data_IF_619139975870
#
_entry.id   IF_619139975870
#
_cell.length_a   1.000
_cell.length_b   1.000
_cell.length_c   1.000
_cell.angle_alpha   90.00
_cell.angle_beta   90.00
_cell.angle_gamma   90.00
#
_symmetry.space_group_name_H-M   'P 1'
#
loop_
_entity.id
_entity.type
_entity.pdbx_description
1 polymer ?
#
# COMPACT_ATOMS: atom_id res chain seq x y z
N UNK A 1 -61.32 -37.67 56.47
CA UNK A 1 -62.11 -37.20 55.20
C UNK A 1 -61.59 -35.64 54.54
N UNK A 2 -60.58 -35.62 54.33
CA UNK A 2 -59.29 -35.09 54.04
C UNK A 2 -59.54 -33.79 52.89
N UNK A 3 -58.57 -32.68 52.96
CA UNK A 3 -58.71 -31.55 51.95
C UNK A 3 -57.43 -31.26 51.70
N UNK A 4 -57.27 -31.62 50.76
CA UNK A 4 -55.87 -31.12 50.20
C UNK A 4 -55.42 -29.48 49.81
N UNK A 5 -54.89 -28.61 50.29
CA UNK A 5 -54.94 -27.50 49.97
C UNK A 5 -53.28 -27.27 48.98
N UNK A 6 -53.28 -26.54 48.08
CA UNK A 6 -52.47 -26.68 46.64
C UNK A 6 -52.05 -25.19 46.85
N UNK A 7 -50.60 -25.21 47.44
CA UNK A 7 -49.69 -23.97 47.21
C UNK A 7 -49.03 -23.50 46.02
N UNK A 8 -49.66 -23.21 45.43
CA UNK A 8 -48.67 -22.30 44.43
C UNK A 8 -47.95 -21.69 44.45
N UNK A 9 -46.79 -21.51 44.45
CA UNK A 9 -45.83 -20.71 44.57
C UNK A 9 -45.40 -20.27 42.72
N UNK A 10 -45.47 -18.76 42.67
CA UNK A 10 -45.42 -17.92 41.16
C UNK A 10 -43.89 -17.53 41.13
N UNK A 11 -42.94 -18.11 40.38
CA UNK A 11 -42.05 -17.84 40.34
C UNK A 11 -41.81 -16.83 39.16
N UNK A 12 -41.69 -15.40 39.86
CA UNK A 12 -41.31 -14.18 39.00
C UNK A 12 -39.89 -14.60 38.50
N UNK A 13 -39.62 -14.94 37.50
CA UNK A 13 -38.29 -14.89 36.44
C UNK A 13 -38.23 -13.26 36.01
N UNK A 14 -37.28 -12.29 36.71
CA UNK A 14 -37.22 -11.11 36.30
C UNK A 14 -36.15 -11.17 35.11
N UNK A 15 -36.02 -11.27 33.77
CA UNK A 15 -35.26 -11.20 32.80
C UNK A 15 -34.55 -10.07 32.90
N UNK A 16 -33.67 -9.51 33.34
CA UNK A 16 -32.72 -8.49 33.16
C UNK A 16 -32.15 -8.81 32.10
N UNK A 17 -32.98 -7.37 30.98
CA UNK A 17 -32.02 -7.05 29.46
C UNK A 17 -31.26 -6.41 29.80
N UNK A 18 -29.72 -6.54 29.98
CA UNK A 18 -28.64 -6.19 29.83
C UNK A 18 -28.43 -5.52 28.60
N UNK A 19 -28.92 -3.72 28.72
CA UNK A 19 -28.45 -2.67 27.47
C UNK A 19 -27.18 -2.83 27.15
N UNK A 20 -26.17 -3.41 27.08
CA UNK A 20 -24.82 -3.47 26.46
C UNK A 20 -24.83 -1.96 25.77
N UNK A 21 -24.30 -1.43 26.08
CA UNK A 21 -23.90 0.09 25.26
C UNK A 21 -23.29 -0.46 23.78
N UNK A 22 -23.89 -0.08 22.65
CA UNK A 22 -23.47 -0.89 20.96
C UNK A 22 -23.11 0.76 20.85
N UNK A 23 -21.61 0.51 21.05
CA UNK A 23 -20.82 1.87 20.16
C UNK A 23 -21.00 1.85 18.85
N UNK A 24 -21.51 2.18 18.49
CA UNK A 24 -21.96 2.72 16.76
C UNK A 24 -20.73 3.70 16.53
N UNK A 25 -19.75 3.11 15.78
CA UNK A 25 -19.37 3.78 15.18
C UNK A 25 -19.44 4.13 14.02
N UNK A 26 -20.18 5.41 14.22
CA UNK A 26 -19.97 6.67 13.50
C UNK A 26 -19.22 6.44 12.15
N UNK A 27 -19.64 6.21 10.89
CA UNK A 27 -18.81 6.46 10.16
C UNK A 27 -18.76 8.11 9.93
N UNK A 28 -17.89 8.68 10.03
CA UNK A 28 -17.94 10.04 10.22
C UNK A 28 -18.11 11.24 8.40
N UNK A 29 -19.66 11.38 8.15
CA UNK A 29 -19.96 11.40 6.80
C UNK A 29 -18.92 13.10 7.10
N UNK A 30 -19.03 13.05 5.60
CA UNK A 30 -18.25 14.49 5.12
C UNK A 30 -18.58 15.50 5.27
N UNK A 31 -17.97 16.65 5.35
CA UNK A 31 -19.05 17.78 5.92
C UNK A 31 -19.59 18.44 4.40
N UNK A 32 -21.17 18.84 5.06
CA UNK A 32 -21.72 19.29 3.99
C UNK A 32 -21.33 20.26 3.25
N UNK A 33 -20.35 21.67 3.64
CA UNK A 33 -19.80 22.17 3.16
C UNK A 33 -18.51 21.82 1.62
N UNK A 34 -18.27 21.27 2.15
CA UNK A 34 -17.47 20.04 1.36
C UNK A 34 -18.04 19.15 0.27
N UNK A 35 -18.99 18.39 0.30
CA UNK A 35 -20.03 18.04 -0.59
C UNK A 35 -20.68 18.93 -1.33
N UNK A 36 -21.01 20.19 -0.84
CA UNK A 36 -21.81 21.56 -1.76
C UNK A 36 -20.25 22.30 -2.99
N UNK A 37 -19.24 22.38 -2.23
CA UNK A 37 -18.07 22.45 -2.98
C UNK A 37 -17.65 21.94 -3.88
N UNK A 38 -17.32 20.59 -3.68
CA UNK A 38 -17.28 19.29 -4.75
C UNK A 38 -18.25 19.33 -5.62
N UNK A 39 -19.29 19.24 -5.33
CA UNK A 39 -20.38 19.18 -6.51
C UNK A 39 -20.14 20.54 -7.14
N UNK A 40 -19.99 21.67 -7.10
CA UNK A 40 -19.60 23.03 -7.90
C UNK A 40 -18.50 22.88 -8.49
N UNK A 41 -17.70 21.86 -8.09
CA UNK A 41 -16.31 21.86 -9.04
C UNK A 41 -16.92 20.80 -10.04
N UNK A 42 -17.51 19.65 -9.90
CA UNK A 42 -17.97 19.04 -10.81
C UNK A 42 -17.09 17.59 -11.20
N UNK A 43 -16.04 17.56 -10.97
CA UNK A 43 -14.72 16.80 -11.16
C UNK A 43 -13.54 17.04 -10.69
N UNK A 44 -12.79 15.62 -10.14
CA UNK A 44 -11.46 15.40 -9.37
C UNK A 44 -10.56 14.53 -10.99
N UNK A 45 -9.44 15.12 -11.16
CA UNK A 45 -8.23 14.32 -11.42
C UNK A 45 -7.15 13.49 -10.35
N UNK A 46 -7.27 12.84 -10.77
CA UNK A 46 -6.60 11.09 -10.35
C UNK A 46 -5.50 10.82 -10.96
N UNK A 47 -4.32 11.18 -10.00
CA UNK A 47 -2.95 10.62 -10.60
C UNK A 47 -2.57 9.49 -9.63
N UNK A 48 -1.63 8.21 -10.51
CA UNK A 48 -1.92 6.90 -9.17
C UNK A 48 -1.09 6.21 -9.95
N UNK A 49 -0.29 5.01 -9.64
CA UNK A 49 0.72 4.04 -9.72
C UNK A 49 0.07 2.96 -9.46
N UNK A 50 -1.00 3.14 -8.54
CA UNK A 50 -1.90 1.55 -8.48
C UNK A 50 -2.29 1.21 -9.82
N UNK A 51 -2.88 -0.24 -10.09
CA UNK A 51 -2.91 -0.98 -11.40
C UNK A 51 -4.17 -0.05 -12.00
N UNK A 52 -4.22 -0.22 -13.22
CA UNK A 52 -5.48 0.36 -13.94
C UNK A 52 -6.72 -0.07 -13.53
N UNK A 53 -6.57 -1.48 -13.52
CA UNK A 53 -8.25 -2.23 -13.20
C UNK A 53 -8.90 -1.56 -12.05
N UNK A 54 -7.72 -1.57 -10.71
CA UNK A 54 -8.15 -1.45 -9.61
C UNK A 54 -8.45 0.21 -9.15
N UNK A 55 -7.39 0.73 -9.97
CA UNK A 55 -7.82 1.86 -9.62
C UNK A 55 -9.31 2.74 -10.26
N UNK A 56 -9.42 1.96 -11.56
CA UNK A 56 -11.10 2.14 -12.36
C UNK A 56 -12.05 1.81 -11.27
N UNK A 57 -11.83 0.51 -10.92
CA UNK A 57 -12.85 0.23 -9.70
C UNK A 57 -13.25 0.98 -8.39
N UNK A 58 -12.36 1.76 -8.35
CA UNK A 58 -12.16 2.70 -6.75
C UNK A 58 -12.88 3.78 -7.67
N UNK A 59 -12.57 4.46 -8.85
CA UNK A 59 -13.50 5.92 -9.19
C UNK A 59 -14.84 5.13 -9.70
N UNK A 60 -14.87 4.31 -10.42
CA UNK A 60 -16.60 3.60 -10.44
C UNK A 60 -17.26 3.38 -9.43
N UNK A 61 -16.84 3.11 -8.19
CA UNK A 61 -17.46 3.09 -6.38
C UNK A 61 -17.76 4.91 -6.64
N UNK A 62 -16.50 5.49 -6.29
CA UNK A 62 -16.87 6.76 -5.99
C UNK A 62 -17.82 7.90 -6.62
N UNK A 63 -17.99 7.49 -8.27
CA UNK A 63 -18.24 8.17 -8.80
C UNK A 63 -20.21 7.65 -8.81
N UNK A 64 -20.30 6.20 -8.59
CA UNK A 64 -21.71 5.64 -8.14
C UNK A 64 -22.21 6.52 -6.61
N UNK A 65 -21.57 6.96 -5.78
CA UNK A 65 -21.21 7.61 -4.43
C UNK A 65 -22.03 9.01 -4.42
N UNK A 66 -20.61 9.34 -5.09
CA UNK A 66 -21.20 10.71 -5.79
C UNK A 66 -20.96 11.36 -7.06
N UNK A 67 -22.39 10.72 -7.74
CA UNK A 67 -22.48 10.59 -9.11
C UNK A 67 -22.68 12.36 -9.80
N UNK A 68 -22.43 13.59 -8.70
CA UNK A 68 -22.21 14.75 -9.30
C UNK A 68 -20.86 15.13 -9.68
N UNK A 69 -19.62 14.30 -9.43
CA UNK A 69 -18.24 14.19 -9.74
C UNK A 69 -17.61 13.09 -10.57
N UNK A 70 -16.93 14.30 -11.91
CA UNK A 70 -16.55 12.96 -12.86
C UNK A 70 -14.95 12.92 -12.27
N UNK A 71 -14.37 11.77 -12.60
CA UNK A 71 -13.06 11.19 -12.24
C UNK A 71 -12.32 10.97 -13.80
N UNK A 72 -11.71 12.17 -13.36
CA UNK A 72 -10.59 12.08 -14.42
C UNK A 72 -9.26 11.14 -13.99
N UNK A 73 -8.85 9.66 -14.19
CA UNK A 73 -7.90 8.77 -13.86
C UNK A 73 -6.35 8.90 -14.92
N UNK A 74 -5.15 9.24 -14.74
CA UNK A 74 -4.37 9.30 -15.55
C UNK A 74 -3.62 8.07 -14.31
N UNK A 75 -2.60 6.89 -15.19
CA UNK A 75 -2.13 5.92 -14.41
C UNK A 75 -0.58 5.42 -15.15
N UNK A 76 0.61 5.74 -14.63
CA UNK A 76 1.72 5.28 -14.74
C UNK A 76 2.99 5.21 -14.09
N UNK A 77 3.49 4.42 -13.96
CA UNK A 77 4.66 3.79 -13.27
C UNK A 77 5.27 5.15 -12.35
N UNK A 78 6.02 5.22 -11.08
CA UNK A 78 6.39 6.11 -9.94
C UNK A 78 7.26 7.06 -10.67
N UNK A 79 8.29 6.75 -10.86
CA UNK A 79 9.59 7.89 -11.96
C UNK A 79 8.74 8.92 -13.12
N UNK A 80 8.31 7.96 -13.97
CA UNK A 80 7.53 9.17 -15.19
C UNK A 80 6.55 9.64 -14.43
N UNK A 81 5.66 8.90 -13.25
CA UNK A 81 4.63 9.66 -12.69
C UNK A 81 5.20 11.20 -12.44
N UNK A 82 6.17 10.95 -11.81
CA UNK A 82 6.91 12.44 -10.66
C UNK A 82 7.44 13.57 -12.12
N UNK A 83 8.04 12.97 -12.87
CA UNK A 83 8.31 13.36 -13.96
C UNK A 83 7.19 14.46 -14.85
N UNK A 84 6.16 13.66 -15.03
CA UNK A 84 4.70 13.96 -15.21
C UNK A 84 4.99 16.04 -14.62
N UNK A 85 4.19 15.20 -13.13
CA UNK A 85 4.24 16.23 -12.36
C UNK A 85 5.12 17.71 -11.80
N UNK A 86 6.68 17.39 -12.34
CA UNK A 86 7.58 18.51 -12.40
C UNK A 86 7.51 18.96 -13.66
N UNK A 87 7.19 18.66 -14.79
CA UNK A 87 7.34 19.02 -16.13
C UNK A 87 5.84 19.58 -16.40
N UNK A 88 4.96 19.50 -15.84
CA UNK A 88 3.74 20.03 -15.89
C UNK A 88 4.16 21.41 -14.77
N UNK A 89 4.44 21.35 -13.63
CA UNK A 89 4.39 22.28 -12.70
C UNK A 89 5.88 23.42 -13.55
N UNK A 90 6.56 23.17 -14.18
CA UNK A 90 7.68 23.76 -14.20
C UNK A 90 6.90 24.77 -15.45
N UNK A 91 5.95 24.21 -16.08
CA UNK A 91 5.36 25.33 -17.58
C UNK A 91 3.56 25.79 -16.82
N UNK A 92 4.12 25.80 -15.52
CA UNK A 92 2.99 26.66 -14.79
C UNK A 92 1.80 26.03 -14.91
N UNK A 93 1.63 24.60 -15.01
CA UNK A 93 0.07 23.33 -15.23
C UNK A 93 -0.01 23.13 -13.82
N UNK A 94 -0.91 23.09 -13.32
CA UNK A 94 -1.19 22.05 -12.23
C UNK A 94 -2.62 21.39 -12.64
N UNK A 95 -1.98 20.27 -13.16
CA UNK A 95 -3.08 19.33 -14.28
C UNK A 95 -3.97 18.58 -13.44
N UNK A 96 -3.49 18.41 -11.73
CA UNK A 96 -4.09 16.95 -11.20
C UNK A 96 -4.43 17.64 -10.10
N UNK A 97 -5.32 17.01 -9.16
CA UNK A 97 -5.67 17.63 -7.82
C UNK A 97 -5.43 16.14 -6.82
N UNK A 98 -5.62 14.84 -6.76
CA UNK A 98 -4.61 14.58 -5.79
C UNK A 98 -4.24 13.30 -6.56
N UNK A 99 -2.92 12.34 -6.36
CA UNK A 99 -1.99 11.89 -6.61
C UNK A 99 -1.83 10.41 -5.15
N UNK A 100 -2.30 9.18 -5.89
CA UNK A 100 -1.51 8.20 -5.06
C UNK A 100 -0.19 7.65 -5.86
N UNK A 101 1.04 7.73 -5.19
CA UNK A 101 2.08 7.66 -5.47
C UNK A 101 2.84 6.93 -4.64
N UNK A 102 4.34 6.48 -4.70
CA UNK A 102 4.95 5.78 -3.68
C UNK A 102 5.31 6.60 -2.60
N UNK A 103 6.41 6.00 -1.61
CA UNK A 103 6.88 7.05 -0.55
C UNK A 103 7.95 8.26 -1.16
N UNK A 104 8.69 7.18 -2.36
CA UNK A 104 9.96 8.31 -2.63
C UNK A 104 9.34 9.26 -3.66
N UNK A 105 8.30 9.57 -3.53
CA UNK A 105 7.77 10.92 -4.55
C UNK A 105 7.22 11.81 -3.49
N UNK A 106 6.96 11.78 -1.97
CA UNK A 106 6.72 12.30 -0.82
C UNK A 106 7.90 13.54 -1.04
N UNK A 107 8.92 13.44 -0.44
CA UNK A 107 10.06 14.65 -0.51
C UNK A 107 10.06 15.76 -1.22
N UNK A 108 10.64 14.95 -2.29
CA UNK A 108 10.91 15.94 -3.83
C UNK A 108 9.62 16.93 -4.62
N UNK A 109 8.33 16.39 -4.09
CA UNK A 109 6.99 16.96 -3.93
C UNK A 109 7.01 18.24 -3.23
N UNK A 110 7.13 18.03 -2.13
CA UNK A 110 7.28 18.58 -0.59
C UNK A 110 8.45 19.75 -1.08
N UNK A 111 9.37 19.62 -1.32
CA UNK A 111 10.49 20.47 -1.46
C UNK A 111 10.37 21.39 -2.31
N UNK A 112 9.45 20.87 -3.29
CA UNK A 112 8.76 22.05 -4.49
C UNK A 112 7.88 22.49 -4.28
N UNK A 113 7.10 22.29 -3.25
CA UNK A 113 6.13 23.44 -2.52
C UNK A 113 4.31 22.46 -3.05
N UNK A 114 4.50 21.45 -3.47
CA UNK A 114 3.48 20.92 -4.59
C UNK A 114 2.52 20.07 -3.92
N UNK A 115 2.67 19.73 -2.67
CA UNK A 115 1.61 19.30 -2.02
C UNK A 115 0.81 20.34 -0.88
N UNK A 116 -0.40 20.56 -1.04
CA UNK A 116 -1.92 21.20 -0.31
C UNK A 116 -1.21 20.06 1.45
N UNK A 117 -1.27 20.92 1.90
CA UNK A 117 -1.56 20.29 3.57
C UNK A 117 -3.05 20.15 4.14
N UNK A 118 -3.83 18.85 4.21
CA UNK A 118 -4.71 18.97 4.58
C UNK A 118 -5.05 17.37 5.83
N UNK A 119 -5.56 17.59 6.69
CA UNK A 119 -6.15 17.03 8.37
C UNK A 119 -7.43 16.20 7.72
N UNK A 120 -7.55 14.69 7.21
CA UNK A 120 -8.80 14.31 7.10
C UNK A 120 -9.14 13.64 8.11
N UNK A 121 -10.68 13.85 8.32
CA UNK A 121 -10.77 13.40 9.81
C UNK A 121 -11.02 11.66 9.82
N UNK A 122 -10.61 10.85 8.54
CA UNK A 122 -10.34 9.91 8.80
C UNK A 122 -9.01 9.45 9.58
N UNK A 123 -8.00 10.16 9.28
CA UNK A 123 -6.38 9.85 9.65
C UNK A 123 -6.57 9.23 11.19
N UNK A 124 -7.55 9.53 11.70
CA UNK A 124 -7.89 8.78 13.23
C UNK A 124 -8.09 7.92 13.64
N UNK A 125 -8.41 7.00 12.65
CA UNK A 125 -8.38 5.40 12.08
C UNK A 125 -7.06 5.11 11.60
N UNK A 126 -5.75 5.58 11.29
CA UNK A 126 -4.88 5.31 10.62
C UNK A 126 -3.18 5.64 11.70
N UNK A 127 -2.52 4.27 11.55
CA UNK A 127 -1.61 4.83 12.64
C UNK A 127 -0.65 5.99 12.38
N UNK A 128 0.08 6.63 13.21
CA UNK A 128 0.33 7.97 13.11
C UNK A 128 1.92 7.78 12.23
N UNK A 129 2.68 6.82 12.06
CA UNK A 129 3.68 5.98 11.33
C UNK A 129 2.94 5.77 10.01
N UNK A 130 1.93 6.30 10.02
CA UNK A 130 1.25 5.75 7.96
C UNK A 130 0.86 7.20 7.76
N UNK A 131 1.17 8.20 8.61
CA UNK A 131 0.41 9.67 7.75
C UNK A 131 1.17 10.57 8.59
N UNK A 132 1.67 11.78 7.16
CA UNK A 132 2.63 12.97 7.91
C UNK A 132 1.95 13.60 9.55
N UNK A 133 2.64 14.28 10.07
CA UNK A 133 2.40 14.89 11.47
C UNK A 133 1.60 16.70 10.59
N UNK A 134 1.99 16.84 9.71
CA UNK A 134 1.37 18.44 9.03
C UNK A 134 0.27 18.73 8.18
N UNK A 135 -0.26 16.90 7.64
CA UNK A 135 -0.66 16.77 7.11
C UNK A 135 -0.71 16.69 5.11
N UNK A 136 0.56 16.43 4.97
CA UNK A 136 1.17 16.83 3.43
C UNK A 136 0.61 15.19 3.15
N UNK A 137 0.64 14.47 3.31
CA UNK A 137 0.02 12.57 2.70
C UNK A 137 -0.17 11.57 4.02
N UNK A 138 -1.12 10.87 3.69
CA UNK A 138 -1.35 9.86 4.77
C UNK A 138 -1.68 8.68 3.48
N UNK A 139 -0.70 7.14 4.13
CA UNK A 139 -0.81 6.38 3.43
C UNK A 139 -2.71 6.01 3.02
N UNK A 140 -2.91 5.27 1.40
CA UNK A 140 -3.73 4.43 1.38
C UNK A 140 -3.53 3.12 1.16
N UNK A 141 -2.45 2.82 1.30
CA UNK A 141 -1.97 1.34 0.94
C UNK A 141 -0.27 0.93 1.14
N UNK A 142 -0.61 0.03 2.09
CA UNK A 142 0.94 -0.45 1.80
C UNK A 142 1.26 -1.75 1.64
N UNK A 143 2.48 -2.05 0.69
CA UNK A 143 2.94 -2.99 0.47
C UNK A 143 4.58 -3.60 1.00
N UNK A 144 4.46 -5.03 1.48
CA UNK A 144 5.78 -5.47 2.07
C UNK A 144 6.62 -6.08 0.89
N UNK A 145 7.56 -6.29 0.64
CA UNK A 145 8.64 -6.58 0.23
C UNK A 145 9.17 -7.94 0.66
N UNK A 146 8.56 -9.38 0.19
CA UNK A 146 8.61 -10.37 0.48
C UNK A 146 9.51 -11.60 -0.50
N UNK A 147 9.98 -12.81 -0.02
CA UNK A 147 10.64 -13.90 -0.87
C UNK A 147 9.50 -14.17 -1.75
N UNK A 148 9.13 -14.47 -2.96
CA UNK A 148 8.05 -15.49 -3.37
C UNK A 148 8.71 -16.64 -4.31
N UNK A 149 8.36 -17.36 -4.39
CA UNK A 149 9.13 -18.98 -4.96
C UNK A 149 8.03 -19.77 -5.58
N UNK A 150 8.35 -20.31 -6.87
CA UNK A 150 7.67 -21.06 -7.69
C UNK A 150 7.54 -22.20 -6.90
N UNK A 151 6.16 -23.34 -6.66
CA UNK A 151 6.02 -24.03 -5.69
C UNK A 151 6.12 -25.51 -6.85
N UNK A 152 6.15 -25.72 -7.77
CA UNK A 152 7.14 -26.38 -8.72
C UNK A 152 8.07 -27.06 -8.99
N UNK A 153 8.83 -25.73 -8.52
CA UNK A 153 10.59 -25.65 -8.75
C UNK A 153 11.71 -25.80 -7.37
N UNK A 154 10.65 -25.23 -6.13
CA UNK A 154 11.61 -24.95 -4.92
C UNK A 154 10.58 -25.82 -3.65
N UNK A 155 11.13 -26.43 -2.96
CA UNK A 155 10.28 -27.35 -2.34
C UNK A 155 10.03 -26.39 -0.96
N UNK A 156 8.94 -26.01 -0.01
CA UNK A 156 8.86 -25.31 0.88
C UNK A 156 10.08 -25.84 1.89
N UNK A 157 10.77 -26.68 1.99
CA UNK A 157 11.95 -26.57 3.47
C UNK A 157 13.15 -26.14 2.59
N UNK A 158 13.05 -25.86 1.12
CA UNK A 158 14.66 -24.90 0.53
C UNK A 158 14.02 -24.13 0.58
N UNK A 159 13.09 -23.16 0.59
CA UNK A 159 12.78 -21.70 0.41
C UNK A 159 14.14 -21.18 1.24
N UNK A 160 14.77 -20.20 0.44
CA UNK A 160 16.03 -19.23 1.78
C UNK A 160 14.87 -18.90 2.82
N UNK A 161 15.48 -18.71 4.56
CA UNK A 161 14.33 -17.91 5.24
C UNK A 161 14.81 -16.74 5.92
N UNK A 162 16.30 -16.54 5.18
CA UNK A 162 17.13 -15.23 5.66
C UNK A 162 17.17 -14.55 4.04
N UNK A 163 17.73 -13.12 4.24
CA UNK A 163 19.09 -12.65 3.70
C UNK A 163 19.97 -13.36 2.95
N UNK A 164 20.50 -13.81 3.82
CA UNK A 164 22.27 -14.56 3.42
C UNK A 164 21.72 -15.86 3.10
N UNK A 165 20.63 -16.76 2.86
CA UNK A 165 20.66 -17.59 2.32
C UNK A 165 20.20 -17.54 1.23
N UNK A 166 19.76 -16.47 0.25
CA UNK A 166 19.45 -15.78 -0.96
C UNK A 166 20.88 -15.98 -1.46
N UNK A 167 22.32 -15.69 -0.34
CA UNK A 167 23.47 -15.40 -1.39
C UNK A 167 24.20 -16.97 -1.44
N UNK A 168 23.23 -17.59 -1.20
CA UNK A 168 24.12 -19.56 -1.45
C UNK A 168 24.21 -19.34 -3.07
N UNK A 169 25.54 -20.50 -3.55
CA UNK A 169 25.91 -20.39 -4.62
C UNK A 169 24.82 -21.11 -5.72
N UNK A 170 23.96 -21.40 -4.89
CA UNK A 170 22.76 -22.75 -5.43
C UNK A 170 21.77 -21.44 -6.26
N UNK A 171 21.88 -20.54 -5.99
CA UNK A 171 20.57 -19.12 -6.60
C UNK A 171 21.23 -18.28 -7.49
N UNK A 172 22.17 -19.01 -7.82
CA UNK A 172 23.40 -18.13 -8.84
C UNK A 172 22.62 -18.21 -10.28
N UNK A 173 23.24 -16.89 -11.45
CA UNK A 173 22.67 -17.65 -12.53
C UNK A 173 21.58 -17.56 -13.01
N UNK A 174 20.50 -16.29 -12.60
CA UNK A 174 19.12 -15.60 -13.25
C UNK A 174 18.12 -16.74 -11.95
N UNK A 175 18.55 -16.89 -11.12
CA UNK A 175 17.86 -18.28 -9.93
C UNK A 175 17.02 -17.05 -9.26
N UNK A 176 17.27 -16.08 -8.98
CA UNK A 176 16.47 -14.67 -8.17
C UNK A 176 15.66 -13.57 -9.32
N UNK A 177 15.04 -13.51 -9.23
CA UNK A 177 14.45 -12.29 -9.98
C UNK A 177 14.17 -10.61 -8.82
N UNK A 178 14.76 -9.93 -9.40
CA UNK A 178 15.00 -8.34 -8.72
C UNK A 178 14.08 -7.56 -9.11
N UNK A 179 13.19 -6.08 -9.21
CA UNK A 179 12.73 -5.24 -9.49
C UNK A 179 14.04 -4.16 -9.81
N UNK A 180 13.81 -3.92 -11.55
CA UNK A 180 14.64 -2.35 -11.42
C UNK A 180 15.12 -1.58 -10.72
N UNK A 181 13.94 -1.10 -10.13
CA UNK A 181 12.92 0.00 -9.15
C UNK A 181 12.69 -0.35 -8.15
N UNK A 182 13.66 -1.54 -7.69
CA UNK A 182 13.47 -1.91 -5.58
C UNK A 182 13.78 -0.73 -4.54
N UNK A 183 13.93 0.41 -4.89
CA UNK A 183 14.75 1.72 -4.22
C UNK A 183 14.15 1.68 -2.79
N UNK A 184 12.54 1.51 -2.44
CA UNK A 184 12.05 1.48 -0.88
C UNK A 184 12.45 0.08 -0.31
N UNK A 185 13.10 -0.98 -1.06
CA UNK A 185 13.76 -2.19 -0.26
C UNK A 185 15.04 -1.87 0.21
N UNK A 186 15.59 -1.22 -0.97
CA UNK A 186 16.98 -0.56 -0.46
C UNK A 186 17.02 0.21 0.68
N UNK A 187 16.39 1.43 0.51
CA UNK A 187 16.77 2.91 1.76
C UNK A 187 15.86 1.66 3.14
N UNK A 188 14.78 1.14 2.56
CA UNK A 188 13.78 0.39 4.03
C UNK A 188 14.95 -0.63 5.24
N UNK A 189 15.92 -1.86 4.48
CA UNK A 189 16.91 -2.15 4.57
C UNK A 189 18.32 -1.30 5.16
N UNK A 190 18.38 0.16 4.76
CA UNK A 190 19.76 1.13 5.01
C UNK A 190 19.52 1.51 6.29
N UNK A 191 18.01 1.91 6.66
CA UNK A 191 17.53 2.00 7.94
C UNK A 191 17.77 1.62 8.87
N UNK A 192 17.74 0.07 8.46
CA UNK A 192 17.64 -1.25 9.42
C UNK A 192 19.02 -1.18 9.99
N UNK A 193 19.82 -1.72 8.59
CA UNK A 193 21.39 -2.18 8.87
C UNK A 193 22.55 -1.30 8.30
N UNK A 194 22.04 0.01 8.89
CA UNK A 194 23.05 0.80 7.88
C UNK A 194 23.59 1.15 6.48
N UNK A 195 23.90 1.90 6.25
CA UNK A 195 24.67 2.06 4.49
C UNK A 195 25.36 1.09 4.35
N UNK A 196 26.57 1.27 4.82
CA UNK A 196 27.53 -0.08 4.68
C UNK A 196 27.52 -1.90 4.57
N UNK A 197 26.43 -1.98 5.30
CA UNK A 197 26.21 -3.25 5.25
C UNK A 197 24.93 -3.83 4.34
N UNK A 198 24.42 -2.37 3.97
CA UNK A 198 22.91 -2.72 2.76
C UNK A 198 23.92 -2.94 1.61
N UNK A 199 25.23 -1.78 1.52
CA UNK A 199 25.54 -1.78 0.01
C UNK A 199 26.29 -3.02 -0.24
N UNK A 200 26.95 -3.66 0.64
CA UNK A 200 27.74 -4.92 0.95
C UNK A 200 26.98 -5.90 0.04
N UNK A 201 25.49 -5.96 1.32
CA UNK A 201 24.59 -7.26 0.32
C UNK A 201 24.30 -7.15 -0.51
N UNK A 202 23.61 -6.01 -1.14
CA UNK A 202 23.37 -5.73 -2.27
C UNK A 202 24.46 -6.06 -3.61
N UNK A 203 25.50 -5.54 -3.34
CA UNK A 203 26.51 -5.93 -4.31
C UNK A 203 26.99 -7.24 -4.21
N UNK A 204 26.79 -8.43 -3.04
CA UNK A 204 26.27 -9.59 -3.43
C UNK A 204 25.80 -10.20 -4.15
N UNK A 205 24.29 -9.63 -3.68
CA UNK A 205 23.35 -10.52 -4.20
C UNK A 205 23.40 -9.78 -5.89
N UNK A 206 23.51 -8.88 -6.52
CA UNK A 206 23.98 -8.45 -8.00
C UNK A 206 24.99 -9.60 -8.29
N UNK A 207 26.23 -10.04 -7.52
CA UNK A 207 26.92 -10.63 -7.90
C UNK A 207 26.01 -11.96 -8.25
N UNK A 208 25.02 -12.27 -7.54
CA UNK A 208 24.29 -13.78 -7.80
C UNK A 208 23.87 -13.74 -9.07
N UNK A 209 23.98 -12.75 -10.12
CA UNK A 209 23.52 -12.58 -11.35
C UNK A 209 22.00 -12.73 -11.27
N UNK A 210 20.78 -11.92 -10.56
CA UNK A 210 19.52 -12.16 -10.53
C UNK A 210 19.35 -11.27 -12.10
N UNK A 211 17.74 -11.86 -12.21
CA UNK A 211 17.17 -11.62 -13.36
C UNK A 211 16.34 -9.77 -13.26
N UNK A 212 16.92 -8.60 -13.62
CA UNK A 212 16.20 -7.72 -13.31
C UNK A 212 15.43 -7.39 -14.77
N UNK A 213 13.97 -7.16 -13.85
CA UNK A 213 13.13 -6.47 -14.71
C UNK A 213 12.11 -5.98 -14.03
N UNK A 214 11.61 -4.62 -14.72
CA UNK A 214 10.80 -3.89 -14.12
C UNK A 214 9.37 -4.42 -13.85
N UNK A 215 8.37 -4.13 -12.96
CA UNK A 215 7.48 -4.22 -12.60
C UNK A 215 6.52 -5.45 -11.80
N UNK A 216 6.18 -5.91 -10.92
CA UNK A 216 5.77 -6.52 -9.60
C UNK A 216 5.37 -7.67 -10.54
N UNK A 217 3.79 -7.20 -10.96
CA UNK A 217 2.72 -8.35 -11.58
C UNK A 217 3.16 -9.29 -12.74
N UNK A 218 4.44 -8.57 -13.94
CA UNK A 218 4.69 -9.13 -15.00
C UNK A 218 5.74 -10.64 -14.07
N UNK A 219 6.73 -9.65 -13.59
CA UNK A 219 7.73 -10.50 -12.94
C UNK A 219 7.24 -11.54 -12.02
N UNK A 220 5.89 -11.35 -11.45
CA UNK A 220 5.28 -12.74 -10.73
C UNK A 220 4.70 -13.76 -11.79
N UNK A 221 3.63 -12.99 -12.66
CA UNK A 221 3.21 -14.20 -13.44
C UNK A 221 4.85 -14.81 -14.49
N UNK A 222 5.79 -14.43 -14.68
CA UNK A 222 7.27 -15.17 -15.05
C UNK A 222 7.61 -15.95 -14.12
N UNK A 223 7.41 -15.73 -12.87
CA UNK A 223 7.80 -16.97 -12.05
C UNK A 223 6.65 -17.91 -11.94
N UNK A 224 5.26 -17.72 -12.14
CA UNK A 224 4.10 -18.74 -12.21
C UNK A 224 5.17 -18.95 -13.31
N UNK A 225 4.96 -18.85 -14.68
CA UNK A 225 5.85 -19.97 -15.55
C UNK A 225 7.09 -20.77 -15.60
N UNK A 226 7.49 -20.48 -14.74
CA UNK A 226 9.11 -20.77 -14.23
C UNK A 226 10.16 -20.59 -14.78
N UNK A 227 10.18 -19.62 -14.90
CA UNK A 227 11.06 -18.52 -15.55
C UNK A 227 12.34 -18.20 -14.68
N UNK A 228 11.94 -17.96 -13.32
CA UNK A 228 12.75 -18.04 -12.15
C UNK A 228 12.03 -18.42 -11.33
N UNK A 229 12.99 -19.63 -10.17
CA UNK A 229 12.39 -20.29 -8.87
C UNK A 229 11.74 -19.32 -7.71
N UNK A 230 12.98 -18.34 -7.60
CA UNK A 230 12.68 -17.37 -6.87
C UNK A 230 12.19 -15.86 -6.96
N UNK A 231 11.60 -14.90 -6.42
CA UNK A 231 11.83 -13.56 -6.72
C UNK A 231 11.03 -12.69 -5.65
N UNK A 232 12.14 -11.28 -5.47
CA UNK A 232 11.71 -10.32 -4.55
C UNK A 232 10.72 -9.65 -4.98
N UNK A 233 9.16 -9.12 -4.22
CA UNK A 233 8.35 -8.84 -4.50
C UNK A 233 7.63 -8.46 -3.53
N UNK A 234 6.20 -7.83 -4.16
CA UNK A 234 4.92 -7.34 -3.28
C UNK A 234 4.24 -8.47 -2.96
N UNK A 235 4.23 -8.81 -1.48
CA UNK A 235 3.05 -10.00 -1.23
C UNK A 235 1.86 -10.07 -1.20
N UNK A 236 0.97 -8.38 -1.52
CA UNK A 236 0.13 -8.47 -2.29
C UNK A 236 0.04 -8.79 -3.52
N UNK A 237 0.76 -8.85 -4.44
CA UNK A 237 1.13 -9.22 -5.51
C UNK A 237 1.76 -10.91 -5.80
N UNK A 238 1.79 -11.32 -5.14
CA UNK A 238 2.42 -13.06 -4.85
C UNK A 238 1.00 -13.56 -4.37
N UNK A 239 0.38 -13.21 -3.34
CA UNK A 239 -0.93 -13.39 -2.54
C UNK A 239 -2.32 -13.55 -3.65
N UNK A 240 -2.45 -12.42 -4.58
CA UNK A 240 -3.47 -12.59 -5.51
C UNK A 240 -3.14 -14.00 -6.40
N UNK A 241 -2.11 -14.47 -6.75
CA UNK A 241 -1.86 -15.27 -7.35
C UNK A 241 -2.35 -17.03 -6.89
N UNK A 242 -1.54 -16.50 -5.87
CA UNK A 242 -1.69 -18.09 -4.93
C UNK A 242 -2.98 -18.35 -4.37
N UNK A 243 -4.18 -17.06 -4.01
CA UNK A 243 -5.41 -17.45 -4.44
C UNK A 243 -5.64 -18.01 -5.37
N UNK A 244 -5.24 -17.40 -6.30
CA UNK A 244 -6.07 -18.46 -8.06
C UNK A 244 -5.69 -19.93 -8.04
N UNK A 245 -4.85 -20.44 -7.20
CA UNK A 245 -4.33 -21.73 -7.09
C UNK A 245 -3.15 -22.30 -7.79
N UNK A 246 -2.17 -20.62 -8.10
CA UNK A 246 -0.92 -21.24 -9.68
C UNK A 246 0.06 -21.40 -8.61
N UNK A 247 0.88 -22.15 -9.06
CA UNK A 247 1.87 -22.77 -8.18
C UNK A 247 3.04 -21.89 -7.83
N UNK A 248 2.84 -20.27 -6.86
CA UNK A 248 3.63 -19.63 -6.40
C UNK A 248 3.32 -19.22 -4.77
N UNK A 249 3.81 -19.42 -3.76
CA UNK A 249 3.78 -19.03 -2.50
C UNK A 249 5.19 -18.08 -2.06
N UNK A 250 4.33 -17.42 -0.79
CA UNK A 250 5.82 -16.45 -0.62
C UNK A 250 5.85 -16.45 1.41
N UNK A 251 7.28 -16.42 1.79
CA UNK A 251 7.33 -15.95 3.05
C UNK A 251 8.00 -14.27 3.38
N UNK A 252 7.81 -13.71 3.90
CA UNK A 252 8.69 -12.98 4.60
C UNK A 252 10.23 -12.99 5.18
N UNK A 253 11.35 -12.21 4.61
CA UNK A 253 12.42 -12.10 5.06
C UNK A 253 12.43 -11.22 6.17
N UNK A 254 13.11 -11.53 7.37
CA UNK A 254 13.36 -10.24 8.59
C UNK A 254 14.29 -9.40 8.43
N UNK A 255 13.95 -8.34 8.53
CA UNK A 255 12.84 -7.68 8.71
C UNK A 255 12.14 -7.92 7.26
N UNK A 256 11.02 -7.48 7.05
CA UNK A 256 10.30 -7.27 5.53
C UNK A 256 10.25 -5.98 5.37
N UNK A 257 10.81 -5.17 4.75
CA UNK A 257 10.39 -3.75 4.50
C UNK A 257 9.25 -3.43 3.49
N UNK A 258 8.30 -2.55 4.11
CA UNK A 258 7.25 -2.07 4.31
C UNK A 258 6.84 -0.95 3.61
N UNK A 259 6.75 -0.79 2.35
CA UNK A 259 6.98 0.60 1.71
C UNK A 259 5.48 1.11 1.45
N UNK A 260 5.34 2.57 1.86
CA UNK A 260 4.11 2.92 1.80
C UNK A 260 3.57 3.60 0.56
N UNK A 261 2.15 3.81 0.36
CA UNK A 261 1.65 4.17 -0.59
C UNK A 261 1.06 5.51 -0.50
N UNK A 262 1.72 6.45 -0.37
CA UNK A 262 0.58 7.89 0.03
C UNK A 262 -0.31 8.31 -0.83
N UNK A 263 -1.27 8.61 -0.27
CA UNK A 263 -2.32 9.49 -1.37
C UNK A 263 -1.63 11.32 -0.70
N UNK A 264 -1.57 12.17 -1.69
CA UNK A 264 -1.61 13.92 -1.31
C UNK A 264 -2.23 14.37 -2.40
N UNK A 265 -2.28 15.53 -2.16
CA UNK A 265 -3.19 16.61 -2.23
C UNK A 265 -2.33 17.78 -3.04
N UNK A 266 -2.75 17.98 -4.28
CA UNK A 266 -1.91 19.19 -5.03
C UNK A 266 -2.29 20.43 -4.86
N UNK A 267 -0.88 21.01 -4.03
CA UNK A 267 -1.16 22.32 -3.18
C UNK A 267 -1.48 23.57 -4.32
N UNK A 268 -2.04 23.30 -5.62
CA UNK A 268 -2.69 24.50 -6.75
C UNK A 268 -3.96 23.48 -7.44
N UNK A 269 -4.31 22.46 -6.44
CA UNK A 269 -5.52 21.48 -7.35
C UNK A 269 -6.45 22.67 -7.67
N UNK A 270 -6.96 21.90 -9.15
CA UNK A 270 -8.01 22.52 -9.71
C UNK A 270 -9.43 22.45 -9.23
N UNK A 271 -9.25 21.58 -8.59
CA UNK A 271 -10.89 21.04 -7.62
C UNK A 271 -10.78 20.89 -5.93
N UNK A 272 -10.32 21.41 -5.48
CA UNK A 272 -9.77 21.74 -3.96
C UNK A 272 -10.67 21.01 -3.22
N UNK A 273 -12.46 21.34 -3.24
CA UNK A 273 -13.04 20.10 -2.53
C UNK A 273 -13.54 19.04 -3.10
N UNK A 274 -13.29 18.97 -4.57
CA UNK A 274 -13.66 16.93 -5.28
C UNK A 274 -11.67 16.24 -4.52
N UNK A 275 -10.97 17.29 -4.73
CA UNK A 275 -10.30 16.69 -4.39
C UNK A 275 -10.02 15.92 -2.87
N UNK A 276 -10.35 16.90 -1.73
CA UNK A 276 -10.70 16.34 -0.46
C UNK A 276 -12.00 15.93 -0.24
N UNK A 277 -12.78 15.77 -1.04
CA UNK A 277 -13.96 14.14 -0.95
C UNK A 277 -13.35 12.88 -1.27
N UNK A 278 -12.93 12.95 -2.60
CA UNK A 278 -12.15 11.62 -3.08
C UNK A 278 -10.56 11.29 -1.82
N UNK A 279 -9.88 11.87 -1.30
CA UNK A 279 -9.17 11.66 -0.85
C UNK A 279 -9.76 11.09 0.88
N UNK A 280 -11.06 11.76 1.26
CA UNK A 280 -11.46 11.47 2.69
C UNK A 280 -12.31 10.31 2.33
N UNK A 281 -12.49 9.91 0.88
CA UNK A 281 -13.59 8.50 0.55
C UNK A 281 -12.56 7.39 0.34
N UNK A 282 -11.20 7.41 -0.44
CA UNK A 282 -10.37 6.46 -0.32
C UNK A 282 -9.73 5.94 1.20
N UNK A 283 -9.61 6.64 1.73
CA UNK A 283 -9.32 6.30 3.02
C UNK A 283 -10.20 6.25 4.12
N UNK A 284 -12.08 6.05 4.04
CA UNK A 284 -12.69 5.63 4.13
C UNK A 284 -12.53 4.65 4.64
N UNK A 285 -13.16 4.25 5.88
CA UNK A 285 -13.87 2.30 5.89
C UNK A 285 -14.25 1.85 4.53
N UNK A 286 -15.34 2.23 4.09
CA UNK A 286 -15.56 1.95 2.75
C UNK A 286 -14.42 1.57 1.71
N UNK A 287 -13.50 2.90 1.24
CA UNK A 287 -12.58 3.10 0.35
C UNK A 287 -11.27 1.59 1.22
N UNK A 288 -10.92 1.44 2.08
CA UNK A 288 -10.20 0.65 3.25
C UNK A 288 -10.77 -0.64 2.30
N UNK A 289 -12.01 -1.08 2.52
CA UNK A 289 -12.84 -2.51 2.57
C UNK A 289 -12.91 -2.90 0.85
N UNK A 290 -12.62 -1.72 -0.12
CA UNK A 290 -12.26 -2.23 -1.10
C UNK A 290 -11.48 -2.52 -1.57
N UNK A 291 -10.02 -2.12 -0.70
CA UNK A 291 -8.86 -2.71 -0.80
C UNK A 291 -8.57 -3.47 -0.62
N UNK A 292 -8.79 -4.36 0.59
CA UNK A 292 -9.37 -5.72 1.45
C UNK A 292 -9.87 -6.26 0.58
N UNK A 293 -10.71 -6.06 -0.63
CA UNK A 293 -11.09 -6.63 -1.54
C UNK A 293 -10.33 -7.09 -2.69
N UNK A 294 -9.58 -5.96 -3.12
CA UNK A 294 -8.40 -6.11 -3.32
C UNK A 294 -7.11 -6.94 -3.34
N UNK A 295 -7.33 -7.27 -2.08
CA UNK A 295 -6.10 -8.45 -1.52
C UNK A 295 -4.55 -7.10 -1.42
N UNK A 296 -5.36 -5.70 -0.87
CA UNK A 296 -4.11 -4.98 -0.58
C UNK A 296 -4.52 -5.29 0.71
N UNK A 297 -3.24 -4.25 1.33
CA UNK A 297 -3.10 -4.16 2.90
C UNK A 297 -3.74 -2.97 3.04
N UNK A 298 -4.94 -2.47 3.53
CA UNK A 298 -5.43 -1.39 4.38
C UNK A 298 -4.17 -1.11 5.31
N UNK A 299 -4.52 0.36 5.86
CA UNK A 299 -3.95 1.36 6.50
C UNK A 299 -4.94 1.27 7.77
N UNK A 300 -6.41 1.15 7.85
CA UNK A 300 -7.03 1.35 8.79
C UNK A 300 -7.03 0.67 9.74
N UNK A 301 -6.87 0.83 11.17
CA UNK A 301 -6.67 0.35 12.20
C UNK A 301 -8.38 -1.06 12.91
N UNK A 302 -9.54 -0.44 11.87
CA UNK A 302 -10.67 -1.32 11.91
C UNK A 302 -11.23 -2.09 10.28
N UNK A 303 -10.08 -2.24 9.71
CA UNK A 303 -9.65 -2.59 8.51
C UNK A 303 -8.84 -3.20 8.18
N UNK A 304 -9.06 -4.90 9.01
CA UNK A 304 -8.29 -6.00 8.75
C UNK A 304 -7.73 -6.40 7.59
N UNK A 305 -6.99 -6.95 6.66
CA UNK A 305 -6.09 -7.31 5.43
C UNK A 305 -6.91 -8.95 5.26
N UNK A 306 -6.74 -9.07 3.99
CA UNK A 306 -7.45 -10.73 3.69
C UNK A 306 -6.13 -10.83 2.45
N UNK A 307 -6.10 -12.29 2.64
CA UNK A 307 -5.69 -12.73 4.33
C UNK A 307 -5.12 -11.96 5.02
N UNK A 308 -5.16 -12.21 6.62
CA UNK A 308 -4.18 -11.93 7.50
C UNK A 308 -3.10 -11.90 7.38
N UNK A 309 -2.65 -12.95 7.05
CA UNK A 309 -1.10 -13.30 6.53
C UNK A 309 -0.26 -12.31 5.93
N UNK A 310 -1.30 -11.21 5.03
CA UNK A 310 -0.70 -9.84 4.41
C UNK A 310 0.10 -9.09 5.31
N UNK A 311 -0.22 -8.83 6.53
CA UNK A 311 0.39 -8.04 7.38
C UNK A 311 0.52 -8.58 8.56
N UNK A 312 0.01 -9.53 9.16
CA UNK A 312 0.25 -10.74 10.42
C UNK A 312 1.33 -11.95 10.13
N UNK A 313 2.09 -12.18 11.26
CA UNK A 313 2.99 -13.15 11.73
C UNK A 313 4.44 -13.14 10.75
N UNK A 314 5.05 -11.61 10.62
CA UNK A 314 6.50 -11.36 10.13
C UNK A 314 6.23 -10.14 11.12
N UNK A 315 8.15 -10.11 11.21
CA UNK A 315 8.83 -8.74 11.44
C UNK A 315 8.44 -7.74 10.28
N UNK A 316 8.59 -6.46 10.57
CA UNK A 316 8.43 -5.71 9.32
C UNK A 316 8.97 -4.52 9.49
N UNK A 317 9.22 -3.37 8.86
CA UNK A 317 9.77 -2.17 9.34
C UNK A 317 8.96 -1.00 8.05
N UNK A 318 8.51 -0.01 8.50
CA UNK A 318 7.68 1.19 7.60
C UNK A 318 9.30 1.56 6.81
N UNK A 319 9.26 1.64 5.56
CA UNK A 319 9.87 2.91 5.38
C UNK A 319 9.39 4.03 5.65
N UNK A 320 10.49 5.22 6.29
CA UNK A 320 9.54 6.51 6.13
C UNK A 320 10.02 7.01 4.92
N UNK A 321 8.85 7.55 4.00
CA UNK A 321 8.79 8.86 2.88
C UNK A 321 10.24 9.91 3.45
N UNK A 322 10.35 10.49 4.22
CA UNK A 322 11.13 11.84 4.63
C UNK A 322 12.82 11.06 4.84
N UNK A 323 12.79 9.86 4.44
CA UNK A 323 14.30 9.05 4.58
C UNK A 323 14.90 8.95 3.24
N UNK A 324 14.25 9.45 2.16
CA UNK A 324 14.45 9.87 0.62
C UNK A 324 14.96 10.91 0.92
N UNK A 325 15.79 11.50 1.63
CA UNK A 325 16.41 12.82 1.45
C UNK A 325 17.53 12.96 0.12
N UNK A 326 17.77 12.29 -0.24
CA UNK A 326 18.90 12.06 -1.61
C UNK A 326 18.64 10.90 -2.90
N UNK A 327 17.22 11.01 -2.50
CA UNK A 327 16.68 10.17 -3.43
C UNK A 327 17.19 9.62 -4.77
N UNK A 328 17.99 11.12 -5.51
CA UNK A 328 18.78 10.81 -6.36
C UNK A 328 20.19 10.18 -6.24
N UNK A 329 20.77 10.21 -5.26
CA UNK A 329 21.62 9.15 -4.97
C UNK A 329 21.59 7.85 -4.60
N UNK A 330 20.48 7.55 -3.64
CA UNK A 330 20.05 6.43 -3.92
C UNK A 330 19.75 5.59 -5.06
N UNK A 331 18.94 6.14 -6.04
CA UNK A 331 18.94 5.89 -7.23
C UNK A 331 20.00 5.54 -7.97
N UNK A 332 20.82 6.41 -8.00
CA UNK A 332 22.26 5.89 -8.63
C UNK A 332 23.08 5.28 -8.03
N UNK A 333 23.21 4.86 -6.53
CA UNK A 333 23.78 4.03 -6.42
C UNK A 333 23.30 2.41 -6.45
N UNK A 334 21.85 2.82 -6.38
CA UNK A 334 21.05 1.46 -7.14
C UNK A 334 21.77 0.96 -8.43
N UNK A 335 21.45 1.80 -9.09
CA UNK A 335 21.76 1.44 -10.61
C UNK A 335 23.43 1.09 -10.77
N UNK A 336 24.27 1.59 -10.27
CA UNK A 336 25.53 1.31 -10.12
C UNK A 336 25.76 0.12 -9.59
N UNK A 337 24.93 -0.25 -8.62
CA UNK A 337 25.47 -1.96 -8.01
C UNK A 337 24.81 -2.78 -9.06
N UNK A 338 23.49 -2.73 -9.65
CA UNK A 338 23.15 -3.97 -10.57
C UNK A 338 23.86 -3.41 -12.31
N UNK A 339 24.60 -2.44 -12.61
CA UNK A 339 24.62 -2.24 -13.55
C UNK A 339 23.50 -1.64 -14.64
N UNK A 340 23.34 -0.80 -14.35
CA UNK A 340 21.26 -0.57 -14.79
C UNK A 340 21.58 0.54 -16.04
N UNK A 341 21.12 1.13 -16.41
CA UNK A 341 21.48 2.36 -17.29
C UNK A 341 20.25 3.11 -17.49
#
# INVERSE_FOLDING_TARGET
MSLWKLCQTVCLFVVGILLLPVVSWSQSSPDPKLIEGAKKEGQVVYYTTMTLDQSKQTVDRFEKKYPFIKVTLFRTGGGPLLNKIFTESRGGRHDWDVVVGRGEMVLPLMERKLLASYRSPEDKMIDDQLADKEGYWTAYYVNSYVLGWNTKLVKREDVPKTYDALLNPKWKGGQISLDTEAYGMFEGLKGVWGNEKVLDYFKKLAAQGPVLKRGNTERVQLAVAGEYPLIIAYNQTIQRMTSRGVPIDWIALDPAVTQVNPAMIGAKAPHPNAARLFYEYILSKEGQEQLRGFQRIPVRKDVEPDPPRLFRGFKYVIENPEDYKDFDATVKQYLEIFKLR
#
